data_IF_954572523272
#
_entry.id   IF_954572523272
#
_cell.length_a   1.000
_cell.length_b   1.000
_cell.length_c   1.000
_cell.angle_alpha   90.00
_cell.angle_beta   90.00
_cell.angle_gamma   90.00
#
_symmetry.space_group_name_H-M   'P 1'
#
loop_
_entity.id
_entity.type
_entity.pdbx_description
1 polymer ?
#
# COMPACT_ATOMS: atom_id res chain seq x y z
N UNK A 1 10.94 -10.74 16.58
CA UNK A 1 9.87 -11.71 15.03
C UNK A 1 10.06 -11.12 14.41
N UNK A 2 9.95 -11.42 13.27
CA UNK A 2 9.44 -10.39 12.29
C UNK A 2 8.19 -11.02 11.55
N UNK A 3 6.94 -10.59 11.75
CA UNK A 3 5.74 -11.35 11.93
C UNK A 3 5.33 -11.09 10.02
N UNK A 4 4.99 -12.26 9.50
CA UNK A 4 4.77 -12.33 8.08
C UNK A 4 3.51 -11.64 7.98
N UNK A 5 3.62 -11.04 7.06
CA UNK A 5 2.67 -9.47 6.66
C UNK A 5 1.56 -10.39 5.95
N UNK A 6 1.10 -11.11 5.13
CA UNK A 6 0.38 -12.08 4.72
C UNK A 6 -0.49 -12.43 5.94
N UNK A 7 -0.07 -13.14 7.03
CA UNK A 7 -0.50 -13.75 8.06
C UNK A 7 -1.11 -12.27 9.01
N UNK A 8 -0.44 -11.48 9.20
CA UNK A 8 -1.11 -10.17 9.70
C UNK A 8 -2.24 -9.85 9.09
N UNK A 9 -1.98 -9.47 8.05
CA UNK A 9 -3.28 -9.08 6.80
C UNK A 9 -4.40 -9.61 6.92
N UNK A 10 -4.14 -11.15 6.89
CA UNK A 10 -5.62 -12.23 7.21
C UNK A 10 -6.23 -11.99 8.68
N UNK A 11 -5.11 -12.01 9.50
CA UNK A 11 -5.91 -11.80 10.75
C UNK A 11 -6.92 -10.61 11.04
N UNK A 12 -5.87 -9.33 10.69
CA UNK A 12 -6.37 -8.41 10.75
C UNK A 12 -7.81 -7.76 9.65
N UNK A 13 -8.57 -8.69 8.64
CA UNK A 13 -9.33 -8.82 7.98
C UNK A 13 -10.37 -9.66 8.52
N UNK A 14 -9.90 -10.52 9.25
CA UNK A 14 -10.91 -11.34 10.11
C UNK A 14 -11.68 -10.75 11.45
N UNK A 15 -10.59 -10.40 12.08
CA UNK A 15 -10.66 -9.02 13.46
C UNK A 15 -11.98 -7.96 13.44
N UNK A 16 -12.96 -8.14 13.87
CA UNK A 16 -14.59 -7.11 13.95
C UNK A 16 -14.20 -6.31 14.67
N UNK A 17 -13.87 -6.31 15.47
CA UNK A 17 -13.18 -5.57 16.64
C UNK A 17 -12.16 -3.93 16.09
N UNK A 18 -11.41 -4.25 15.13
CA UNK A 18 -10.22 -3.30 14.66
C UNK A 18 -10.97 -2.63 13.22
N UNK A 19 -10.53 -1.28 13.91
CA UNK A 19 -11.11 -0.23 12.28
C UNK A 19 -9.96 -0.05 11.19
N UNK A 20 -8.97 0.11 12.08
CA UNK A 20 -7.48 -0.05 10.86
C UNK A 20 -5.95 -0.35 11.56
N UNK A 21 -5.50 -0.69 10.90
CA UNK A 21 -4.24 -1.33 10.59
C UNK A 21 -2.69 -0.40 10.22
N UNK A 22 -1.82 -0.10 11.13
CA UNK A 22 -0.98 0.66 10.80
C UNK A 22 -0.03 -0.08 10.60
N UNK A 23 0.72 -0.24 9.60
CA UNK A 23 2.26 -0.87 9.28
C UNK A 23 3.00 -0.50 9.14
N UNK A 24 4.33 -0.85 10.03
CA UNK A 24 5.51 0.24 9.76
C UNK A 24 6.80 -0.73 9.60
N UNK A 25 7.34 -0.29 8.44
CA UNK A 25 8.26 -0.99 7.58
C UNK A 25 9.60 -0.59 7.96
N UNK A 26 10.64 -1.20 7.98
CA UNK A 26 11.78 -1.01 8.55
C UNK A 26 12.51 -0.54 6.96
N UNK A 27 12.27 -0.78 5.93
CA UNK A 27 12.90 -0.28 4.86
C UNK A 27 11.69 0.47 3.74
N UNK A 28 11.93 1.43 3.08
CA UNK A 28 11.01 1.60 2.24
C UNK A 28 11.69 2.43 0.92
N UNK A 29 11.74 1.59 -0.06
CA UNK A 29 12.58 2.41 -1.55
C UNK A 29 11.55 2.68 -2.51
N UNK A 30 11.48 3.67 -2.86
CA UNK A 30 10.86 4.36 -4.17
C UNK A 30 12.18 4.52 -5.14
N UNK A 31 11.55 4.19 -6.63
CA UNK A 31 11.66 4.25 -7.79
C UNK A 31 11.40 4.70 -8.32
N UNK A 32 11.88 5.31 -9.36
CA UNK A 32 11.21 6.73 -10.24
C UNK A 32 11.74 6.36 -11.81
N UNK A 33 10.88 5.90 -12.60
CA UNK A 33 11.30 6.11 -14.29
C UNK A 33 10.66 6.39 -14.88
N UNK A 34 11.05 7.40 -16.18
CA UNK A 34 10.52 8.28 -17.18
C UNK A 34 11.09 7.50 -18.40
N UNK A 35 9.89 7.21 -19.39
CA UNK A 35 10.27 6.20 -20.49
C UNK A 35 11.08 5.14 -20.17
N UNK A 36 10.74 4.29 -19.17
CA UNK A 36 12.08 3.31 -18.98
C UNK A 36 13.29 3.71 -18.28
N UNK A 37 13.66 4.43 -18.00
CA UNK A 37 14.82 4.85 -17.89
C UNK A 37 14.40 5.25 -16.64
N UNK A 38 15.82 5.34 -15.80
CA UNK A 38 15.49 5.35 -14.10
C UNK A 38 15.66 6.72 -13.84
N UNK A 39 15.04 7.33 -13.53
CA UNK A 39 15.22 8.87 -13.29
C UNK A 39 15.61 9.66 -11.67
N UNK A 40 15.06 8.41 -10.46
CA UNK A 40 15.86 8.97 -9.36
C UNK A 40 15.16 7.26 -8.42
N UNK A 41 16.24 7.48 -7.36
CA UNK A 41 15.78 5.99 -6.67
C UNK A 41 16.45 6.67 -4.88
N UNK A 42 15.06 6.56 -4.13
CA UNK A 42 15.40 7.13 -2.52
C UNK A 42 14.72 5.90 -1.93
N UNK A 43 15.68 5.86 -0.88
CA UNK A 43 15.53 4.85 0.32
C UNK A 43 14.56 5.52 1.53
N UNK A 44 14.28 4.87 2.54
CA UNK A 44 13.31 5.24 3.92
C UNK A 44 13.88 4.39 4.59
N UNK A 45 13.42 5.29 5.87
CA UNK A 45 13.31 3.86 6.66
C UNK A 45 12.10 4.41 7.83
N UNK A 46 11.07 3.57 8.45
CA UNK A 46 10.40 3.09 9.06
C UNK A 46 8.98 4.31 8.86
N UNK A 47 8.70 4.06 7.30
CA UNK A 47 7.74 4.14 6.40
C UNK A 47 6.07 3.20 7.12
N UNK A 48 5.30 3.94 6.66
CA UNK A 48 4.56 3.51 7.09
C UNK A 48 3.13 3.32 6.19
N UNK A 49 2.41 2.49 5.98
CA UNK A 49 1.13 2.30 5.42
C UNK A 49 -0.28 2.40 6.45
N UNK A 50 -1.54 2.61 6.60
CA UNK A 50 -2.71 2.44 7.03
C UNK A 50 -3.39 1.78 5.94
N UNK A 51 -3.95 0.48 6.70
CA UNK A 51 -4.92 -0.11 6.01
C UNK A 51 -6.21 -0.09 7.26
N UNK A 52 -7.08 0.29 6.22
CA UNK A 52 -8.55 0.64 6.61
C UNK A 52 -9.47 -0.38 6.09
N UNK A 53 -10.31 -1.17 7.18
CA UNK A 53 -11.96 -1.50 6.39
C UNK A 53 -12.72 -0.92 6.00
N UNK A 54 -13.32 -1.36 4.65
CA UNK A 54 -14.24 -0.20 4.34
C UNK A 54 -15.43 -1.09 4.44
N UNK A 55 -16.74 -0.20 4.49
CA UNK A 55 -17.96 -0.98 3.88
C UNK A 55 -18.43 -0.60 2.29
N UNK A 56 -18.35 -1.29 1.35
CA UNK A 56 -18.81 -2.76 1.39
C UNK A 56 -17.32 -3.58 2.29
N UNK A 57 -17.58 -4.73 2.89
CA UNK A 57 -16.62 -5.78 3.05
C UNK A 57 -15.44 -5.98 2.30
N UNK A 58 -15.59 -6.37 1.13
CA UNK A 58 -15.17 -7.25 0.55
C UNK A 58 -14.08 -6.27 -0.19
N UNK A 59 -14.01 -4.85 0.50
CA UNK A 59 -13.24 -3.80 -0.72
C UNK A 59 -12.29 -3.62 0.67
N UNK A 60 -11.18 -3.08 0.82
CA UNK A 60 -10.30 -2.60 1.59
C UNK A 60 -9.37 -1.35 1.38
N UNK A 61 -9.14 -0.18 2.00
CA UNK A 61 -8.42 0.74 1.29
C UNK A 61 -7.34 0.84 2.27
N UNK A 62 -6.03 1.36 1.71
CA UNK A 62 -4.70 1.68 1.88
C UNK A 62 -4.79 3.02 1.55
N UNK A 63 -3.55 3.73 2.71
CA UNK A 63 -3.49 4.94 2.73
C UNK A 63 -2.34 5.01 3.20
N UNK A 64 -1.73 5.62 1.57
CA UNK A 64 0.12 5.61 1.96
C UNK A 64 -0.12 7.45 2.29
N UNK A 65 0.82 6.85 3.96
CA UNK A 65 0.53 8.23 4.23
C UNK A 65 2.42 9.27 4.47
N UNK A 66 3.11 8.16 4.46
CA UNK A 66 4.87 9.13 4.17
C UNK A 66 4.83 8.40 2.89
N UNK A 67 4.25 9.87 1.73
CA UNK A 67 4.65 10.01 0.47
C UNK A 67 5.64 11.21 0.42
N UNK A 68 6.36 11.34 -0.69
CA UNK A 68 7.10 12.50 -0.78
C UNK A 68 6.72 13.78 -1.39
N UNK A 69 5.68 13.77 -2.07
CA UNK A 69 5.02 14.63 -2.65
C UNK A 69 3.00 14.89 -2.05
N UNK A 70 2.25 13.93 -1.82
CA UNK A 70 1.48 14.13 -1.28
C UNK A 70 0.62 13.03 -1.00
N UNK A 71 0.19 12.65 0.11
CA UNK A 71 -0.70 11.37 0.69
C UNK A 71 -2.13 11.47 -0.16
N UNK A 72 -2.17 9.75 -0.54
CA UNK A 72 -3.23 9.36 -1.07
C UNK A 72 -3.59 7.92 -0.41
N UNK A 73 -4.51 7.32 -1.23
CA UNK A 73 -5.62 6.37 -0.25
C UNK A 73 -6.16 5.83 -1.99
N UNK A 74 -5.94 4.51 -1.96
CA UNK A 74 -6.41 3.34 -2.34
C UNK A 74 -7.44 2.21 -2.21
N UNK A 75 -8.26 2.07 -3.00
CA UNK A 75 -9.45 0.53 -2.94
C UNK A 75 -8.81 -0.31 -3.68
N UNK A 76 -8.73 -1.56 -2.92
CA UNK A 76 -8.10 -2.71 -3.43
C UNK A 76 -9.26 -4.03 -3.09
N UNK A 77 -9.30 -4.97 -3.48
CA UNK A 77 -10.61 -5.97 -2.97
C UNK A 77 -9.38 -6.89 -1.75
N UNK A 78 -10.39 -6.28 -0.73
CA UNK A 78 -10.08 -7.34 0.64
C UNK A 78 -9.18 -8.80 0.34
N UNK A 79 -10.08 -9.72 -0.61
CA UNK A 79 -9.27 -10.99 -0.68
C UNK A 79 -7.99 -11.02 -0.64
N UNK A 80 -7.40 -10.24 -1.54
CA UNK A 80 -5.85 -9.97 -2.27
C UNK A 80 -5.03 -9.78 -0.45
N UNK A 81 -5.64 -9.55 0.45
CA UNK A 81 -5.12 -9.55 1.80
C UNK A 81 -4.87 -10.65 2.46
N UNK A 82 -5.33 -11.95 2.29
CA UNK A 82 -5.42 -13.26 2.17
C UNK A 82 -4.72 -14.34 1.47
N UNK A 83 -4.24 -13.82 -0.09
CA UNK A 83 -3.69 -14.53 -1.18
C UNK A 83 -2.62 -13.78 -1.22
N UNK A 84 -1.90 -14.85 -1.82
CA UNK A 84 -0.91 -14.31 -2.78
C UNK A 84 -0.79 -13.96 -4.07
N UNK A 85 -1.17 -12.74 -4.68
CA UNK A 85 -1.48 -12.05 -5.78
C UNK A 85 -0.58 -11.49 -6.36
N UNK A 86 -0.57 -12.14 -7.82
CA UNK A 86 0.50 -11.21 -8.35
C UNK A 86 -0.17 -10.47 -9.53
N UNK A 87 0.52 -8.74 -8.67
CA UNK A 87 -0.18 -7.73 -9.19
C UNK A 87 -1.75 -7.44 -9.44
N UNK A 88 -2.59 -7.26 -8.22
CA UNK A 88 -3.76 -6.59 -8.52
C UNK A 88 -4.10 -5.53 -8.77
N UNK A 89 -4.89 -5.07 -9.81
CA UNK A 89 -5.12 -3.89 -10.32
C UNK A 89 -5.88 -2.97 -8.79
N UNK A 90 -5.51 -1.84 -8.54
CA UNK A 90 -6.38 -1.12 -7.31
C UNK A 90 -6.74 0.20 -8.45
N UNK A 91 -7.60 0.80 -7.65
CA UNK A 91 -8.12 2.12 -7.93
C UNK A 91 -7.48 3.16 -6.96
N UNK A 92 -6.84 4.21 -8.10
CA UNK A 92 -6.35 5.47 -7.29
C UNK A 92 -6.62 6.87 -7.71
N UNK A 93 -6.82 7.55 -7.06
CA UNK A 93 -7.39 8.94 -7.10
C UNK A 93 -6.24 9.58 -8.47
N UNK A 94 -6.75 10.55 -8.91
CA UNK A 94 -5.89 11.22 -10.19
C UNK A 94 -5.29 12.30 -9.36
N UNK A 95 -3.94 11.84 -9.72
CA UNK A 95 -3.91 12.17 -11.08
C UNK A 95 -2.74 10.77 -11.29
N UNK A 96 -3.20 9.73 -10.49
CA UNK A 96 -2.77 8.87 -10.25
C UNK A 96 -2.85 7.51 -11.18
N UNK A 97 -2.39 6.84 -11.99
CA UNK A 97 -3.16 5.56 -12.91
C UNK A 97 -2.79 4.39 -13.10
N UNK A 98 -2.54 3.12 -13.55
CA UNK A 98 -2.65 2.44 -14.06
C UNK A 98 -2.22 1.60 -12.82
N UNK A 99 -2.37 1.76 -11.27
CA UNK A 99 -2.39 1.02 -9.63
C UNK A 99 -2.09 -0.48 -9.76
N UNK A 100 -0.86 -1.01 -9.18
CA UNK A 100 -0.84 -2.37 -8.87
C UNK A 100 -0.14 -2.32 -7.57
N UNK A 101 -0.55 -3.55 -6.75
CA UNK A 101 -0.33 -3.81 -5.12
C UNK A 101 -0.25 -5.27 -5.35
N UNK A 102 1.25 -5.95 -4.89
CA UNK A 102 1.60 -6.85 -4.68
C UNK A 102 2.49 -7.00 -3.05
N UNK A 103 1.64 -8.32 -2.81
CA UNK A 103 1.68 -8.60 -1.43
C UNK A 103 2.26 -9.85 -0.85
N UNK A 104 4.12 -9.67 -0.51
CA UNK A 104 4.69 -11.24 -0.30
C UNK A 104 4.49 -11.18 0.98
N UNK A 105 5.04 -12.48 1.88
CA UNK A 105 5.26 -12.61 3.29
C UNK A 105 6.12 -11.59 4.08
N UNK A 106 6.76 -10.91 3.31
CA UNK A 106 7.78 -10.08 3.84
C UNK A 106 8.33 -8.75 3.08
N UNK A 107 7.07 -8.36 2.15
CA UNK A 107 7.07 -7.79 1.75
C UNK A 107 6.34 -6.90 0.86
N UNK A 108 5.98 -5.87 0.53
CA UNK A 108 4.60 -5.02 -0.26
C UNK A 108 5.52 -4.05 -1.57
N UNK A 109 4.86 -4.57 -2.51
CA UNK A 109 5.09 -3.54 -3.39
C UNK A 109 4.44 -3.01 -4.32
N UNK A 110 3.70 -1.25 -4.52
CA UNK A 110 2.89 -0.93 -5.14
C UNK A 110 3.71 -0.05 -6.43
N UNK A 111 3.42 -0.20 -7.43
CA UNK A 111 3.51 0.61 -8.58
C UNK A 111 2.18 0.94 -9.04
N UNK A 112 2.58 2.25 -9.97
CA UNK A 112 1.61 3.03 -10.72
C UNK A 112 2.51 4.22 -11.43
N UNK A 113 1.52 4.74 -12.09
CA UNK A 113 2.10 5.58 -12.51
C UNK A 113 0.86 7.23 -12.13
N UNK A 114 1.92 8.46 -12.68
CA UNK A 114 1.94 9.75 -12.54
C UNK A 114 1.05 10.03 -14.09
N UNK A 115 -0.40 10.47 -14.04
CA UNK A 115 -0.60 10.38 -15.73
C UNK A 115 -0.89 11.78 -15.92
N UNK A 116 -0.23 12.32 -17.18
CA UNK A 116 -0.16 13.33 -17.85
C UNK A 116 -0.87 13.62 -18.62
N UNK A 117 -0.67 15.07 -19.40
CA UNK A 117 -2.03 15.21 -20.65
C UNK A 117 -1.10 14.58 -21.83
N UNK A 118 0.36 15.28 -21.55
CA UNK A 118 1.20 14.35 -22.80
C UNK A 118 1.74 13.11 -22.13
N UNK A 119 1.39 12.15 -22.50
CA UNK A 119 2.09 10.26 -22.63
C UNK A 119 3.56 10.33 -22.23
N UNK A 120 4.52 11.80 -23.36
CA UNK A 120 5.66 11.46 -22.99
C UNK A 120 6.02 11.88 -21.75
N UNK A 121 5.65 12.65 -20.60
CA UNK A 121 6.06 13.06 -19.53
C UNK A 121 5.18 12.03 -18.73
N UNK A 122 4.64 10.81 -18.53
CA UNK A 122 4.74 9.82 -17.61
C UNK A 122 5.58 9.82 -16.68
N UNK A 123 5.63 9.12 -15.47
CA UNK A 123 6.35 8.96 -14.51
C UNK A 123 5.79 7.60 -13.95
N UNK A 124 6.37 6.57 -14.06
CA UNK A 124 6.09 5.38 -13.74
C UNK A 124 7.00 5.10 -12.10
N UNK A 125 6.37 5.09 -10.91
CA UNK A 125 6.70 5.21 -9.93
C UNK A 125 6.35 4.39 -8.86
N UNK A 126 7.56 3.00 -8.46
CA UNK A 126 7.89 1.92 -7.49
C UNK A 126 7.88 1.73 -6.45
N UNK A 127 7.12 1.49 -5.64
CA UNK A 127 7.24 1.41 -4.11
C UNK A 127 7.45 0.47 -3.30
N UNK A 128 8.74 0.09 -2.68
CA UNK A 128 9.33 -1.20 -2.19
C UNK A 128 9.33 -1.31 -0.57
N UNK A 129 7.73 -2.10 0.24
CA UNK A 129 8.08 -2.18 1.69
C UNK A 129 8.81 -3.38 1.85
N UNK A 130 9.93 -3.49 2.87
CA UNK A 130 10.56 -4.49 3.44
C UNK A 130 10.51 -4.10 4.86
N UNK A 131 11.56 -5.48 5.21
CA UNK A 131 12.18 -5.62 6.59
C UNK A 131 10.55 -5.74 7.88
N UNK A 132 11.54 -5.74 9.07
CA UNK A 132 10.57 -6.19 10.14
C UNK A 132 9.54 -4.90 9.97
N UNK A 133 8.13 -5.38 10.03
CA UNK A 133 6.73 -5.06 10.36
C UNK A 133 6.63 -4.51 11.76
N UNK A 134 5.82 -3.10 12.12
CA UNK A 134 5.99 -2.87 13.58
C UNK A 134 4.12 -2.56 12.89
N UNK A 135 3.20 -3.68 14.26
CA UNK A 135 1.75 -3.47 13.61
C UNK A 135 1.24 -2.71 15.27
N UNK A 136 0.39 -2.05 14.53
CA UNK A 136 -0.27 -0.89 16.03
C UNK A 136 -1.54 -0.75 15.47
N UNK A 137 -2.54 -1.52 16.18
CA UNK A 137 -4.04 -1.76 15.64
C UNK A 137 -4.97 -0.09 16.47
N UNK A 138 -6.03 0.05 15.41
CA UNK A 138 -7.20 1.20 16.37
C UNK A 138 -8.47 -0.03 16.01
N UNK A 139 -9.11 0.44 17.15
CA UNK A 139 -10.09 -0.26 17.68
C UNK A 139 -11.20 0.68 16.99
N UNK A 140 -12.29 0.11 16.70
CA UNK A 140 -13.50 0.58 16.35
C UNK A 140 -14.38 1.52 17.58
N UNK A 141 -14.57 2.67 17.55
CA UNK A 141 -15.20 3.81 18.17
C UNK A 141 -16.79 3.48 18.72
N UNK A 142 -16.93 2.27 19.74
CA UNK A 142 -18.39 2.57 20.46
C UNK A 142 -18.87 3.62 20.21
N UNK A 143 -19.84 4.35 19.42
CA UNK A 143 -21.07 5.62 19.67
C UNK A 143 -21.46 4.81 20.34
N UNK A 144 -22.34 4.87 21.63
CA UNK A 144 -23.36 4.68 22.44
C UNK A 144 -24.15 5.98 21.79
#
# INVERSE_FOLDING_TARGET
>A
MSNNLLQTLASFQEETSTAALQLTFGTHQIVNYHNGMLLNRMQRQNSRLVLHKTEPSHLAKMEVVDSLVFQFSFLFEAHALYKYQKGQNICLPRPLVDGRLQIWPQQLELSFRIGAPDPSLCVHILHTYTGDVLVKKKTRSVSF
#
